data_IF_159925693660
#
_entry.id   IF_159925693660
#
_cell.length_a   1.000
_cell.length_b   1.000
_cell.length_c   1.000
_cell.angle_alpha   90.00
_cell.angle_beta   90.00
_cell.angle_gamma   90.00
#
_symmetry.space_group_name_H-M   'P 1'
#
loop_
_entity.id
_entity.type
_entity.pdbx_description
1 polymer ?
#
# COMPACT_ATOMS: atom_id res chain seq x y z
N UNK A 1 69.96 19.83 -28.45
CA UNK A 1 69.38 18.52 -28.81
C UNK A 1 69.99 17.53 -27.82
N UNK A 2 69.19 16.98 -26.96
CA UNK A 2 67.74 16.76 -26.39
C UNK A 2 67.97 16.82 -25.02
N UNK A 3 66.97 17.59 -24.03
CA UNK A 3 65.44 17.90 -23.74
C UNK A 3 64.75 16.76 -23.97
N UNK A 4 64.54 16.23 -22.47
CA UNK A 4 62.81 15.90 -22.30
C UNK A 4 62.19 14.72 -22.18
N UNK A 5 62.61 13.90 -21.33
CA UNK A 5 61.72 12.33 -20.73
C UNK A 5 61.51 12.45 -19.33
N UNK A 6 61.64 13.30 -18.06
CA UNK A 6 61.22 12.61 -17.02
C UNK A 6 59.89 13.36 -16.38
N UNK A 7 59.66 14.63 -17.31
CA UNK A 7 58.63 15.80 -16.57
C UNK A 7 56.67 15.31 -17.01
N UNK A 8 57.03 14.57 -18.03
CA UNK A 8 55.50 14.05 -18.99
C UNK A 8 54.83 12.71 -17.88
N UNK A 9 55.80 12.01 -17.03
CA UNK A 9 54.73 11.09 -16.25
C UNK A 9 54.47 11.12 -15.20
N UNK A 10 54.68 12.16 -14.12
CA UNK A 10 54.06 12.99 -13.10
C UNK A 10 52.55 13.11 -13.27
N UNK A 11 52.37 14.18 -14.81
CA UNK A 11 50.84 14.54 -14.80
C UNK A 11 49.91 13.65 -15.81
N UNK A 12 50.78 12.67 -15.79
CA UNK A 12 49.95 11.01 -16.26
C UNK A 12 49.28 10.97 -15.39
N UNK A 13 49.97 10.16 -14.48
CA UNK A 13 49.58 9.47 -13.43
C UNK A 13 48.97 9.94 -12.22
N UNK A 14 49.32 11.49 -12.19
CA UNK A 14 47.89 12.51 -11.61
C UNK A 14 46.88 12.61 -12.22
N UNK A 15 46.40 12.72 -13.22
CA UNK A 15 44.95 12.44 -14.07
C UNK A 15 44.39 11.05 -13.97
N UNK A 16 45.29 9.91 -14.03
CA UNK A 16 44.84 8.49 -14.23
C UNK A 16 44.27 8.22 -12.34
N UNK A 17 44.38 9.10 -11.56
CA UNK A 17 43.90 9.72 -9.93
C UNK A 17 42.76 9.95 -10.15
N UNK A 18 42.50 11.05 -10.54
CA UNK A 18 41.87 11.98 -10.77
C UNK A 18 40.01 11.93 -11.27
N UNK A 19 40.24 10.99 -12.16
CA UNK A 19 39.05 10.45 -12.82
C UNK A 19 38.57 8.95 -11.50
N UNK A 20 37.61 9.88 -10.61
CA UNK A 20 36.48 9.21 -9.72
C UNK A 20 35.46 9.16 -10.76
N UNK A 21 34.86 7.83 -11.00
CA UNK A 21 33.82 8.37 -11.73
C UNK A 21 32.89 8.67 -11.18
N UNK A 22 32.68 10.32 -11.79
CA UNK A 22 31.89 11.14 -11.66
C UNK A 22 29.98 10.02 -11.64
N UNK A 23 29.55 9.49 -10.92
CA UNK A 23 28.44 9.18 -10.85
C UNK A 23 27.51 10.78 -11.68
N UNK A 24 26.89 9.26 -12.52
CA UNK A 24 26.69 11.04 -13.69
C UNK A 24 24.62 10.23 -13.17
N UNK A 25 24.56 12.15 -12.71
CA UNK A 25 22.95 11.79 -11.83
C UNK A 25 22.54 11.91 -13.33
N UNK A 26 21.84 10.93 -13.45
CA UNK A 26 20.85 10.82 -14.46
C UNK A 26 19.34 10.45 -13.66
N UNK A 27 18.72 12.19 -14.45
CA UNK A 27 17.47 12.13 -14.57
C UNK A 27 16.42 11.81 -13.63
N UNK A 28 16.29 13.02 -12.28
CA UNK A 28 14.68 13.17 -11.90
C UNK A 28 15.64 14.76 -10.86
N UNK A 29 15.21 15.92 -11.62
CA UNK A 29 15.52 17.18 -11.60
C UNK A 29 15.64 17.89 -10.21
N UNK A 30 16.69 18.44 -10.12
CA UNK A 30 17.21 19.66 -8.87
C UNK A 30 17.38 18.89 -7.76
N UNK A 31 19.06 19.39 -7.74
CA UNK A 31 20.21 19.44 -6.26
C UNK A 31 20.83 20.56 -6.67
N UNK A 32 20.64 21.85 -6.82
CA UNK A 32 22.11 22.79 -6.51
C UNK A 32 22.69 23.05 -5.49
N UNK A 33 24.13 22.57 -5.36
CA UNK A 33 25.41 23.25 -4.38
C UNK A 33 24.86 22.20 -2.62
N UNK A 34 24.46 21.47 -3.00
CA UNK A 34 24.62 20.75 -1.44
C UNK A 34 25.19 19.35 -1.25
N UNK A 35 25.97 19.17 -0.87
CA UNK A 35 26.86 17.85 -0.30
C UNK A 35 26.35 16.75 -0.25
N UNK A 36 24.85 16.69 0.03
CA UNK A 36 24.34 15.17 1.03
C UNK A 36 22.67 15.28 0.01
N UNK A 37 22.52 14.03 -0.56
CA UNK A 37 21.20 13.32 -0.71
C UNK A 37 19.92 14.05 1.01
N UNK A 38 19.15 14.86 0.30
CA UNK A 38 18.46 14.69 1.86
C UNK A 38 17.18 13.70 1.84
N UNK A 39 17.24 13.48 3.06
CA UNK A 39 16.16 12.42 3.57
C UNK A 39 15.10 12.92 2.47
N UNK A 40 14.16 11.93 2.37
CA UNK A 40 12.80 12.15 1.53
C UNK A 40 12.23 13.09 2.25
N UNK A 41 11.97 14.53 1.94
CA UNK A 41 10.39 15.13 2.76
C UNK A 41 9.19 14.29 2.25
N UNK A 42 8.74 14.04 3.51
CA UNK A 42 7.54 13.80 3.20
C UNK A 42 6.31 14.51 2.45
N UNK A 43 6.06 14.27 1.62
CA UNK A 43 5.24 15.46 0.70
C UNK A 43 4.05 15.85 1.26
N UNK A 44 4.29 17.18 1.72
CA UNK A 44 3.42 18.33 2.62
C UNK A 44 1.87 17.98 2.15
N UNK A 45 1.37 17.88 3.58
CA UNK A 45 -0.04 17.22 3.62
C UNK A 45 -0.79 18.40 2.88
N UNK A 46 -2.11 17.76 1.86
CA UNK A 46 -2.75 18.54 1.15
C UNK A 46 -3.77 19.43 2.17
N UNK A 47 -3.62 20.60 1.47
CA UNK A 47 -4.44 21.76 1.96
C UNK A 47 -6.21 21.17 1.68
N UNK A 48 -7.13 20.88 2.75
CA UNK A 48 -8.09 20.42 2.46
C UNK A 48 -9.15 21.21 3.11
N UNK A 49 -9.79 21.69 1.90
CA UNK A 49 -11.52 22.22 1.82
C UNK A 49 -11.71 21.39 1.21
N UNK A 50 -12.57 20.72 2.24
CA UNK A 50 -13.43 19.40 1.77
C UNK A 50 -15.19 19.29 2.34
N UNK A 51 -15.83 18.96 1.31
CA UNK A 51 -17.01 19.39 0.96
C UNK A 51 -17.90 18.58 2.70
N UNK A 52 -19.02 18.80 3.39
CA UNK A 52 -19.87 18.05 4.34
C UNK A 52 -19.83 16.90 4.02
N UNK A 53 -19.49 16.08 4.92
CA UNK A 53 -19.82 14.46 5.14
C UNK A 53 -17.75 14.45 4.68
N UNK A 54 -16.94 14.89 4.05
CA UNK A 54 -15.48 14.28 3.78
C UNK A 54 -14.90 14.81 4.89
N UNK A 55 -13.62 13.99 5.15
CA UNK A 55 -12.87 14.35 6.24
C UNK A 55 -11.46 14.77 5.39
N UNK A 56 -9.98 15.30 5.78
CA UNK A 56 -8.90 15.28 5.47
C UNK A 56 -8.03 14.20 6.13
N UNK A 57 -7.05 13.30 5.34
CA UNK A 57 -6.55 12.37 5.27
C UNK A 57 -5.39 12.82 4.07
N UNK A 58 -4.40 12.13 4.34
CA UNK A 58 -3.08 12.24 3.52
C UNK A 58 -2.80 12.02 2.17
N UNK A 59 -4.22 11.52 1.14
CA UNK A 59 -4.15 12.20 -0.11
C UNK A 59 -5.37 12.85 -0.12
N UNK A 60 -5.66 13.78 0.76
CA UNK A 60 -6.72 15.05 0.49
C UNK A 60 -7.89 14.32 0.94
N UNK A 61 -9.10 14.86 0.20
CA UNK A 61 -10.62 14.46 1.30
C UNK A 61 -11.14 13.05 0.80
N UNK A 62 -11.19 12.36 1.90
CA UNK A 62 -12.18 11.06 2.30
C UNK A 62 -13.08 10.91 2.73
N UNK A 63 -14.10 10.33 2.13
CA UNK A 63 -15.92 10.36 2.33
C UNK A 63 -15.72 9.59 4.01
N UNK A 64 -16.12 10.29 4.98
CA UNK A 64 -16.16 9.69 6.43
C UNK A 64 -17.77 9.01 6.39
N UNK A 65 -16.88 7.66 7.06
CA UNK A 65 -18.04 6.64 7.40
C UNK A 65 -18.50 7.35 8.73
N UNK A 66 -20.10 7.16 8.69
CA UNK A 66 -20.65 6.90 9.99
C UNK A 66 -20.51 6.43 11.00
N UNK A 67 -19.85 6.71 12.05
CA UNK A 67 -19.35 5.49 12.99
C UNK A 67 -20.72 4.62 13.65
N UNK A 68 -21.85 4.86 13.04
CA UNK A 68 -22.63 3.78 13.29
C UNK A 68 -23.71 3.00 12.42
N UNK A 69 -22.88 3.23 10.92
CA UNK A 69 -22.94 2.49 9.67
C UNK A 69 -23.64 1.05 9.74
N UNK A 70 -22.54 0.58 10.71
CA UNK A 70 -23.04 -0.95 10.66
C UNK A 70 -23.42 -1.50 12.34
N UNK A 71 -23.60 -0.56 13.51
CA UNK A 71 -24.43 -1.02 14.68
C UNK A 71 -25.76 -0.71 14.34
N UNK A 72 -26.50 -0.53 12.81
CA UNK A 72 -27.92 -0.74 12.92
C UNK A 72 -28.01 -1.83 11.64
N UNK A 73 -28.46 -2.75 12.41
CA UNK A 73 -29.64 -3.18 11.63
C UNK A 73 -30.89 -3.86 12.20
N UNK A 74 -32.14 -3.01 11.31
CA UNK A 74 -33.03 -2.89 11.73
C UNK A 74 -33.43 -4.37 11.90
N UNK A 75 -33.87 -5.08 13.26
CA UNK A 75 -34.45 -6.51 13.74
C UNK A 75 -35.71 -6.08 13.00
N UNK A 76 -36.13 -6.50 11.83
CA UNK A 76 -37.34 -7.29 11.55
C UNK A 76 -38.15 -8.48 12.39
N UNK A 77 -38.29 -7.81 13.62
CA UNK A 77 -39.12 -8.75 14.56
C UNK A 77 -40.77 -8.67 13.99
N UNK A 78 -40.60 -9.78 13.37
CA UNK A 78 -42.11 -10.55 12.95
C UNK A 78 -42.02 -12.32 12.30
N UNK A 79 -42.00 -13.26 12.76
CA UNK A 79 -41.63 -14.28 12.19
C UNK A 79 -41.13 -15.37 13.29
N UNK A 80 -41.44 -16.56 14.23
CA UNK A 80 -40.74 -17.43 14.61
C UNK A 80 -40.02 -18.19 13.67
N UNK A 81 -38.87 -18.51 14.47
CA UNK A 81 -37.41 -19.32 14.06
C UNK A 81 -36.77 -18.67 13.13
N UNK A 82 -35.37 -18.00 13.49
CA UNK A 82 -34.44 -17.96 13.11
C UNK A 82 -33.26 -18.17 14.00
N UNK A 83 -32.50 -18.78 13.78
CA UNK A 83 -31.44 -19.43 13.93
C UNK A 83 -30.26 -18.74 15.03
N UNK A 84 -29.27 -19.84 15.94
CA UNK A 84 -28.70 -19.32 16.73
C UNK A 84 -27.44 -17.97 16.28
N UNK A 85 -27.43 -17.86 14.51
CA UNK A 85 -26.33 -16.79 13.61
C UNK A 85 -26.36 -15.61 14.72
N UNK A 86 -27.75 -15.24 14.86
CA UNK A 86 -27.52 -13.70 14.73
C UNK A 86 -26.96 -12.91 16.54
N UNK A 87 -27.37 -14.12 17.13
CA UNK A 87 -26.51 -13.43 18.57
C UNK A 87 -25.27 -13.73 18.82
N UNK A 88 -24.83 -14.47 18.08
CA UNK A 88 -23.42 -14.73 17.76
C UNK A 88 -22.70 -13.50 17.11
N UNK A 89 -23.49 -12.64 15.91
CA UNK A 89 -23.25 -12.00 15.52
C UNK A 89 -22.83 -10.62 16.02
N UNK A 90 -23.71 -10.56 16.90
CA UNK A 90 -23.78 -9.15 17.77
C UNK A 90 -22.67 -8.75 18.88
N UNK A 91 -22.45 -10.48 19.14
CA UNK A 91 -21.20 -10.30 20.62
C UNK A 91 -20.01 -10.50 19.59
N UNK A 92 -19.61 -10.53 18.64
CA UNK A 92 -18.56 -10.73 17.85
C UNK A 92 -18.17 -9.53 17.58
N UNK A 93 -19.22 -8.90 17.44
CA UNK A 93 -19.02 -7.41 16.95
C UNK A 93 -18.78 -5.98 18.45
N UNK A 94 -19.34 -6.20 19.32
CA UNK A 94 -18.93 -5.60 20.93
C UNK A 94 -17.61 -6.40 21.04
N UNK A 95 -17.10 -7.71 20.84
CA UNK A 95 -15.66 -7.93 21.08
C UNK A 95 -14.67 -7.39 20.14
N UNK A 96 -15.15 -6.88 18.83
CA UNK A 96 -14.28 -6.06 18.29
C UNK A 96 -14.40 -4.93 18.81
N UNK A 97 -15.08 -4.06 18.98
CA UNK A 97 -14.95 -3.03 19.50
C UNK A 97 -14.56 -2.73 20.45
N UNK A 98 -14.86 -3.41 21.54
CA UNK A 98 -13.90 -3.90 22.43
C UNK A 98 -11.88 -3.68 22.64
N UNK A 99 -11.93 -4.81 21.90
CA UNK A 99 -10.67 -5.10 21.14
C UNK A 99 -9.44 -3.69 20.54
N UNK A 100 -10.58 -3.11 19.81
CA UNK A 100 -9.96 -1.69 19.22
C UNK A 100 -9.73 -0.67 20.03
N UNK A 101 -10.53 -0.62 21.22
CA UNK A 101 -10.64 0.78 22.07
C UNK A 101 -9.34 0.22 23.33
N UNK A 102 -9.20 -1.21 23.60
CA UNK A 102 -7.89 -1.83 24.24
C UNK A 102 -6.89 -1.12 23.58
N UNK A 103 -6.63 -1.60 22.33
CA UNK A 103 -5.56 -1.03 21.40
C UNK A 103 -5.28 0.40 21.17
N UNK A 104 -6.56 1.36 21.24
CA UNK A 104 -6.15 2.73 21.30
C UNK A 104 -5.52 3.17 22.58
N UNK A 105 -5.95 2.81 23.57
CA UNK A 105 -5.68 2.81 25.23
C UNK A 105 -3.91 2.26 24.96
N UNK A 106 -3.37 2.08 24.38
CA UNK A 106 -2.19 1.01 24.42
C UNK A 106 -1.23 2.40 23.96
N UNK A 107 -1.74 2.51 22.85
CA UNK A 107 -1.19 3.84 21.75
C UNK A 107 -1.03 5.26 23.00
N UNK A 108 -1.98 5.52 23.47
CA UNK A 108 -2.11 6.44 24.56
C UNK A 108 -1.28 5.98 25.42
N UNK A 109 -0.80 4.91 25.94
CA UNK A 109 0.38 4.62 26.65
C UNK A 109 1.69 4.32 26.03
N UNK A 110 1.61 4.43 24.45
CA UNK A 110 2.94 4.62 24.06
C UNK A 110 3.43 3.27 24.26
N UNK A 111 2.53 1.78 24.64
CA UNK A 111 3.37 0.46 24.54
C UNK A 111 3.37 0.33 23.18
N UNK A 112 4.40 -0.81 23.04
CA UNK A 112 4.51 -1.73 21.56
C UNK A 112 3.65 -2.32 21.30
N UNK A 113 2.88 -2.15 20.13
CA UNK A 113 1.42 -3.32 19.72
C UNK A 113 2.30 -4.35 18.81
N UNK A 114 0.95 -5.22 19.00
CA UNK A 114 1.58 -6.55 18.37
C UNK A 114 0.89 -6.21 16.97
N UNK A 115 1.25 -6.81 15.68
CA UNK A 115 1.09 -7.17 13.90
C UNK A 115 -0.61 -6.67 14.60
N UNK A 116 -1.11 -7.50 14.91
CA UNK A 116 -2.55 -7.88 14.70
C UNK A 116 -3.24 -6.51 15.42
N UNK A 117 -2.88 -5.85 16.32
CA UNK A 117 -3.21 -4.60 16.73
C UNK A 117 -3.04 -3.57 16.32
N UNK A 118 -1.84 -3.28 15.57
CA UNK A 118 -1.41 -2.22 14.17
C UNK A 118 -2.39 -2.55 13.18
N UNK A 119 -2.80 -3.79 12.60
CA UNK A 119 -3.66 -3.77 11.82
C UNK A 119 -5.21 -3.64 11.80
N UNK A 120 -5.70 -3.91 13.06
CA UNK A 120 -7.07 -3.28 13.49
C UNK A 120 -7.19 -2.45 13.43
N UNK A 121 -5.82 -1.22 14.26
CA UNK A 121 -6.14 0.23 13.73
C UNK A 121 -5.93 0.39 12.81
N UNK A 122 -5.21 0.36 11.83
CA UNK A 122 -4.88 0.61 10.05
C UNK A 122 -6.43 0.68 9.50
N UNK A 123 -6.61 -0.56 9.53
CA UNK A 123 -7.16 -1.29 8.55
C UNK A 123 -8.16 -2.74 9.22
N UNK A 124 -9.33 -2.05 9.86
CA UNK A 124 -10.13 -2.99 10.77
C UNK A 124 -10.70 -4.05 9.67
N UNK A 125 -11.41 -3.76 8.75
CA UNK A 125 -11.92 -5.16 7.54
C UNK A 125 -10.80 -5.88 7.56
N UNK A 126 -9.24 -5.89 7.31
CA UNK A 126 -8.51 -6.57 6.86
C UNK A 126 -8.68 -7.42 8.11
N UNK A 127 -8.30 -6.75 9.57
CA UNK A 127 -8.63 -7.42 10.79
C UNK A 127 -9.80 -8.53 10.65
N UNK A 128 -11.13 -8.09 10.53
CA UNK A 128 -12.08 -8.76 10.24
C UNK A 128 -11.82 -10.10 9.17
N UNK A 129 -11.55 -9.59 8.11
CA UNK A 129 -11.80 -10.97 7.39
C UNK A 129 -10.62 -11.54 7.44
N UNK A 130 -9.63 -11.85 8.21
CA UNK A 130 -8.70 -12.58 8.59
C UNK A 130 -9.06 -13.45 9.46
N UNK A 131 -9.94 -12.63 9.98
CA UNK A 131 -10.57 -13.77 11.25
C UNK A 131 -11.82 -14.69 11.05
N UNK A 132 -12.62 -14.57 9.58
CA UNK A 132 -14.17 -14.87 9.32
C UNK A 132 -13.73 -16.61 8.77
N UNK A 133 -13.64 -17.43 9.28
CA UNK A 133 -14.12 -18.82 8.79
C UNK A 133 -14.96 -18.84 7.72
N UNK A 134 -15.20 -18.14 6.62
CA UNK A 134 -16.39 -17.93 5.67
C UNK A 134 -16.02 -17.30 4.21
N UNK A 135 -17.06 -17.64 3.50
CA UNK A 135 -16.94 -16.81 1.93
C UNK A 135 -16.36 -15.21 1.98
N UNK A 136 -15.48 -14.67 1.84
CA UNK A 136 -15.22 -12.79 1.83
C UNK A 136 -14.99 -12.50 0.77
N UNK A 137 -16.18 -12.15 -0.14
CA UNK A 137 -16.33 -11.39 -1.87
C UNK A 137 -14.82 -10.02 -1.68
N UNK A 138 -14.21 -10.49 -2.34
CA UNK A 138 -12.51 -10.03 -2.61
C UNK A 138 -12.89 -8.64 -2.71
N UNK A 139 -13.89 -8.42 -4.21
CA UNK A 139 -13.84 -6.91 -4.18
C UNK A 139 -14.31 -5.68 -3.03
N UNK A 140 -15.11 -6.48 -2.42
CA UNK A 140 -15.74 -5.96 -1.20
C UNK A 140 -14.64 -5.87 -0.30
N UNK A 141 -13.83 -7.00 -0.29
CA UNK A 141 -13.06 -6.96 1.19
C UNK A 141 -11.94 -5.63 0.79
N UNK A 142 -11.73 -5.69 -0.41
CA UNK A 142 -10.78 -4.22 -0.94
C UNK A 142 -11.41 -3.36 -0.82
N UNK A 143 -12.44 -2.92 -1.24
CA UNK A 143 -12.84 -1.56 -1.28
C UNK A 143 -13.63 -1.42 0.45
N UNK A 144 -13.43 -1.94 1.12
CA UNK A 144 -14.15 -1.58 2.76
C UNK A 144 -12.44 -1.40 3.17
N UNK A 145 -11.17 -2.20 2.79
CA UNK A 145 -9.93 -1.56 3.32
C UNK A 145 -9.51 0.18 2.75
N UNK A 146 -10.06 -0.18 1.66
CA UNK A 146 -9.40 1.56 0.93
C UNK A 146 -10.26 2.47 1.60
N UNK A 147 -11.60 2.05 2.31
CA UNK A 147 -12.12 2.71 2.79
C UNK A 147 -11.72 3.30 4.60
N UNK A 148 -11.22 2.50 4.92
CA UNK A 148 -10.46 2.48 6.52
C UNK A 148 -9.45 2.80 6.45
N UNK A 149 -8.57 3.20 5.05
CA UNK A 149 -7.55 3.54 5.14
C UNK A 149 -7.28 5.19 4.41
N UNK A 150 -8.64 5.52 4.56
CA UNK A 150 -9.29 6.89 4.09
C UNK A 150 -8.46 7.58 2.51
N UNK A 151 -8.89 6.58 1.65
CA UNK A 151 -8.56 6.98 0.64
C UNK A 151 -9.36 8.20 -0.22
N UNK A 152 -9.16 8.98 -0.87
CA UNK A 152 -10.18 9.68 -1.95
C UNK A 152 -10.87 9.07 -2.54
N UNK A 153 -12.13 9.54 -3.30
CA UNK A 153 -12.92 8.40 -4.18
C UNK A 153 -12.36 7.99 -5.55
N UNK A 154 -11.57 9.30 -6.14
CA UNK A 154 -10.69 9.11 -7.27
C UNK A 154 -10.12 7.31 -6.93
N UNK A 155 -9.30 7.02 -5.72
CA UNK A 155 -9.12 6.31 -5.77
C UNK A 155 -9.59 4.86 -5.39
N UNK A 156 -11.18 5.33 -4.84
CA UNK A 156 -12.24 4.16 -4.33
C UNK A 156 -12.24 3.42 -6.14
N UNK A 157 -12.68 4.51 -6.92
CA UNK A 157 -13.71 3.89 -8.17
C UNK A 157 -12.45 2.53 -8.40
N UNK A 158 -11.22 2.81 -8.11
CA UNK A 158 -10.13 1.46 -8.36
C UNK A 158 -10.16 0.40 -7.55
N UNK A 159 -10.35 0.50 -6.58
CA UNK A 159 -10.68 -0.48 -5.43
C UNK A 159 -10.93 -1.76 -5.49
N UNK A 160 -11.30 -1.62 -6.68
CA UNK A 160 -11.51 -3.21 -7.20
C UNK A 160 -10.80 -4.21 -8.10
N UNK A 161 -11.13 -5.61 -7.73
CA UNK A 161 -9.68 -6.06 -8.84
C UNK A 161 -10.10 -6.11 -10.45
N UNK A 162 -10.87 -5.97 -10.70
CA UNK A 162 -11.79 -5.39 -12.23
C UNK A 162 -11.06 -4.23 -12.83
N UNK A 163 -10.69 -3.28 -11.62
CA UNK A 163 -10.74 -1.98 -12.28
C UNK A 163 -9.32 -1.35 -11.68
N UNK A 164 -8.36 -2.54 -10.95
CA UNK A 164 -7.25 -2.50 -10.14
C UNK A 164 -6.49 -3.15 -11.71
N UNK A 165 -6.09 -2.32 -12.65
CA UNK A 165 -4.94 -2.68 -13.70
C UNK A 165 -3.83 -1.88 -14.03
N UNK A 166 -3.17 -2.43 -14.82
CA UNK A 166 -1.86 -2.05 -15.31
C UNK A 166 -2.26 -0.50 -15.65
N UNK A 167 -3.43 -0.58 -16.70
CA UNK A 167 -3.74 0.91 -17.02
C UNK A 167 -3.76 1.79 -15.99
N UNK A 168 -4.49 1.53 -15.14
CA UNK A 168 -5.11 2.83 -13.69
C UNK A 168 -3.67 3.39 -13.44
N UNK A 169 -3.22 2.11 -13.00
CA UNK A 169 -1.32 2.50 -12.40
C UNK A 169 -0.62 3.18 -13.51
N UNK A 170 -0.10 2.88 -14.38
CA UNK A 170 0.17 3.62 -15.51
C UNK A 170 -0.23 5.30 -15.62
N UNK A 171 -1.70 5.29 -15.55
CA UNK A 171 -2.24 6.73 -15.53
C UNK A 171 -1.90 7.51 -14.23
N UNK A 172 -2.06 6.88 -13.03
CA UNK A 172 -1.67 7.64 -11.52
C UNK A 172 -0.02 7.65 -11.86
N UNK A 173 0.43 6.82 -12.52
CA UNK A 173 1.93 7.17 -12.58
C UNK A 173 2.40 8.43 -13.39
N UNK A 174 2.00 8.50 -14.24
CA UNK A 174 1.75 9.54 -15.48
C UNK A 174 1.27 10.91 -14.92
N UNK A 175 0.16 10.67 -13.98
CA UNK A 175 -0.39 11.84 -13.03
C UNK A 175 -1.45 12.16 -13.96
N UNK A 176 -1.90 11.28 -14.43
CA UNK A 176 -3.42 12.22 -15.70
C UNK A 176 -4.63 10.90 -14.92
N UNK A 177 -4.27 10.20 -13.91
CA UNK A 177 -5.45 10.10 -12.92
C UNK A 177 -5.66 10.97 -11.64
N UNK A 178 -6.78 11.25 -11.22
CA UNK A 178 -6.81 11.86 -9.92
C UNK A 178 -6.48 11.34 -8.88
N UNK A 179 -6.14 10.22 -8.56
CA UNK A 179 -5.62 9.40 -7.36
C UNK A 179 -4.24 9.28 -7.59
N UNK A 180 -3.72 10.23 -6.49
CA UNK A 180 -2.17 10.05 -6.69
C UNK A 180 -1.60 8.49 -6.73
N UNK A 181 -0.52 8.75 -7.10
CA UNK A 181 0.47 7.47 -7.32
C UNK A 181 0.58 6.96 -5.64
N UNK A 182 1.18 8.51 -4.97
CA UNK A 182 1.29 7.97 -3.31
C UNK A 182 0.54 6.67 -2.80
N UNK A 183 -1.13 7.16 -3.14
CA UNK A 183 -2.20 6.23 -2.90
C UNK A 183 -1.86 5.10 -3.13
N UNK A 184 -1.53 4.33 -3.93
CA UNK A 184 -0.60 3.23 -4.69
C UNK A 184 -0.56 2.15 -3.46
N UNK A 185 0.33 2.29 -2.60
CA UNK A 185 0.56 1.36 -1.83
C UNK A 185 -0.16 1.05 -1.36
N UNK A 186 -1.28 1.73 -0.43
CA UNK A 186 -2.75 1.51 0.14
C UNK A 186 -3.64 0.65 -0.48
N UNK A 187 -3.32 1.08 -1.79
CA UNK A 187 -4.42 -0.03 -2.51
C UNK A 187 -4.03 -1.32 -2.46
N UNK A 188 -2.72 -1.60 -2.92
CA UNK A 188 -1.59 -2.68 -2.92
C UNK A 188 -1.99 -3.30 -1.53
N UNK A 189 -1.55 -2.76 -0.25
CA UNK A 189 -2.03 -3.09 0.87
C UNK A 189 -3.92 -3.73 1.17
N UNK A 190 -4.15 -3.65 0.32
CA UNK A 190 -5.53 -3.48 0.69
C UNK A 190 -5.90 -4.59 -0.19
N UNK A 191 -5.64 -4.81 -1.36
CA UNK A 191 -5.43 -6.08 -2.26
C UNK A 191 -5.20 -7.12 -1.58
N UNK A 192 -3.99 -6.91 -0.98
CA UNK A 192 -3.38 -8.27 -0.74
C UNK A 192 -3.39 -8.42 1.06
N UNK A 193 -4.72 -7.56 1.66
CA UNK A 193 -4.95 -7.88 2.76
C UNK A 193 -4.08 -8.02 3.98
N UNK A 194 -3.25 -7.02 4.01
CA UNK A 194 -1.92 -7.21 4.27
C UNK A 194 -1.06 -8.45 4.54
N UNK A 195 -0.60 -8.89 3.65
CA UNK A 195 -0.32 -10.30 3.81
C UNK A 195 1.67 -10.30 2.94
N UNK A 196 1.87 -11.57 3.16
CA UNK A 196 3.31 -11.93 2.02
C UNK A 196 2.90 -13.00 0.95
N UNK A 197 3.14 -12.38 -0.14
CA UNK A 197 2.61 -13.10 -1.28
C UNK A 197 3.25 -13.50 -2.38
N UNK A 198 5.20 -13.68 -1.68
CA UNK A 198 6.28 -13.49 -2.65
C UNK A 198 5.94 -14.70 -3.01
N UNK A 199 5.87 -16.39 -2.69
CA UNK A 199 5.93 -17.40 -3.09
C UNK A 199 5.12 -17.76 -3.90
N UNK A 200 3.57 -16.62 -3.98
CA UNK A 200 2.74 -17.15 -5.29
C UNK A 200 3.38 -16.12 -6.22
N UNK A 201 4.05 -14.68 -6.32
CA UNK A 201 4.31 -14.44 -7.29
C UNK A 201 5.70 -14.59 -7.66
N UNK A 202 6.37 -15.45 -7.29
CA UNK A 202 7.79 -15.79 -8.10
C UNK A 202 7.33 -17.27 -8.48
N UNK A 203 6.02 -18.17 -8.48
CA UNK A 203 6.21 -18.96 -9.23
C UNK A 203 4.75 -18.48 -10.74
N UNK A 204 4.48 -17.20 -10.19
CA UNK A 204 3.66 -16.72 -11.12
C UNK A 204 4.19 -15.77 -12.18
N UNK A 205 5.69 -15.73 -11.94
CA UNK A 205 6.69 -15.09 -13.41
C UNK A 205 6.80 -13.74 -12.68
N UNK A 206 6.19 -13.00 -11.99
CA UNK A 206 6.61 -11.94 -11.54
C UNK A 206 8.12 -11.70 -11.31
N UNK A 207 9.36 -12.29 -11.30
CA UNK A 207 10.10 -12.25 -10.91
C UNK A 207 11.07 -11.80 -12.47
N UNK A 208 10.22 -11.88 -13.71
CA UNK A 208 10.58 -12.35 -14.99
C UNK A 208 10.67 -11.01 -16.05
N UNK A 209 10.59 -9.45 -15.32
CA UNK A 209 10.66 -8.45 -15.63
C UNK A 209 12.39 -7.97 -15.88
N UNK A 210 12.25 -6.52 -16.25
CA UNK A 210 13.58 -6.37 -16.39
C UNK A 210 14.55 -6.19 -15.22
N UNK A 211 13.39 -5.21 -13.80
CA UNK A 211 13.61 -5.42 -12.69
C UNK A 211 13.96 -6.83 -11.86
N UNK A 212 13.96 -7.59 -12.45
CA UNK A 212 13.95 -9.45 -11.87
C UNK A 212 13.69 -9.15 -10.43
N UNK A 213 13.94 -9.82 -9.01
CA UNK A 213 13.46 -10.23 -8.08
C UNK A 213 12.69 -8.73 -7.14
N UNK A 214 13.11 -7.72 -7.38
CA UNK A 214 12.64 -6.57 -6.83
C UNK A 214 11.57 -5.98 -7.04
N UNK A 215 11.00 -6.95 -8.06
CA UNK A 215 9.14 -6.98 -7.98
C UNK A 215 8.51 -7.85 -6.91
N UNK A 216 9.52 -8.46 -6.10
CA UNK A 216 8.49 -9.55 -5.04
C UNK A 216 8.35 -8.63 -3.83
N UNK A 217 9.02 -7.08 -4.05
CA UNK A 217 8.91 -6.39 -3.08
C UNK A 217 7.20 -5.58 -3.34
N UNK A 218 6.67 -5.87 -4.36
CA UNK A 218 4.79 -5.82 -4.68
C UNK A 218 4.19 -6.52 -3.77
N UNK A 219 4.90 -7.72 -3.52
CA UNK A 219 4.11 -9.38 -3.20
C UNK A 219 4.23 -9.38 -1.64
N UNK A 220 4.72 -8.30 -1.29
CA UNK A 220 5.11 -8.44 0.51
C UNK A 220 4.16 -7.34 1.00
N UNK A 221 3.14 -7.25 1.51
CA UNK A 221 1.99 -6.18 1.64
C UNK A 221 1.71 -6.42 3.08
N UNK A 222 2.64 -6.56 4.27
CA UNK A 222 2.67 -6.92 5.71
C UNK A 222 2.95 -4.80 5.87
N UNK A 223 2.67 -5.04 6.88
CA UNK A 223 2.69 -3.35 7.31
C UNK A 223 4.48 -3.39 7.76
N UNK A 224 4.59 -2.12 7.50
CA UNK A 224 6.14 -1.49 7.84
C UNK A 224 7.03 -1.98 6.63
N UNK A 225 6.58 -2.47 5.86
CA UNK A 225 7.23 -2.43 4.41
C UNK A 225 6.74 -1.34 3.18
N UNK A 226 6.25 -0.08 3.38
CA UNK A 226 6.09 1.14 2.34
C UNK A 226 6.86 0.46 1.47
N UNK A 227 6.54 0.66 0.15
CA UNK A 227 7.38 0.41 -0.90
C UNK A 227 7.52 1.90 -1.79
N UNK A 228 8.64 2.29 -1.79
CA UNK A 228 9.26 3.27 -2.26
C UNK A 228 8.59 3.32 -3.49
N UNK A 229 7.78 4.30 -4.35
CA UNK A 229 7.56 3.87 -6.03
C UNK A 229 8.25 4.92 -6.95
N UNK A 230 9.73 4.37 -6.98
CA UNK A 230 10.81 4.97 -7.80
C UNK A 230 10.55 4.39 -9.50
N UNK A 231 11.45 5.26 -10.49
CA UNK A 231 11.05 4.82 -11.34
C UNK A 231 11.53 3.50 -11.95
N UNK A 232 12.40 2.92 -11.29
CA UNK A 232 13.10 1.48 -11.09
C UNK A 232 11.82 0.06 -10.99
N UNK A 233 10.97 0.99 -10.48
CA UNK A 233 9.56 -0.37 -10.36
C UNK A 233 8.65 -0.41 -11.82
N UNK A 234 8.70 0.90 -12.11
CA UNK A 234 7.90 0.48 -13.25
C UNK A 234 7.61 -0.41 -14.17
N UNK A 235 8.94 -1.48 -14.65
CA UNK A 235 9.04 -2.71 -14.98
C UNK A 235 8.16 -3.72 -14.41
N UNK A 236 7.77 -3.23 -13.46
CA UNK A 236 7.02 -4.59 -12.71
C UNK A 236 5.18 -4.52 -12.88
N UNK A 237 5.05 -3.32 -13.51
CA UNK A 237 3.95 -3.19 -13.93
C UNK A 237 3.97 -4.24 -15.37
N UNK A 238 4.44 -4.97 -15.66
CA UNK A 238 4.61 -5.76 -16.97
C UNK A 238 3.77 -7.26 -16.30
N UNK A 239 4.19 -7.29 -15.10
CA UNK A 239 3.29 -8.75 -14.05
C UNK A 239 2.30 -8.18 -13.43
N UNK A 240 1.47 -7.02 -13.40
CA UNK A 240 1.26 -6.47 -12.20
C UNK A 240 -0.28 -7.56 -12.40
N UNK A 241 -0.67 -8.15 -13.36
CA UNK A 241 -1.82 -8.87 -13.22
C UNK A 241 -1.62 -9.90 -12.61
N UNK A 242 -0.37 -10.64 -12.84
CA UNK A 242 -0.28 -11.67 -12.21
C UNK A 242 0.21 -11.97 -10.69
N UNK A 243 0.43 -10.45 -10.23
CA UNK A 243 0.78 -9.90 -8.83
C UNK A 243 -0.65 -10.03 -8.29
N UNK A 244 -1.63 -9.32 -8.89
CA UNK A 244 -3.64 -8.98 -8.34
C UNK A 244 -4.17 -10.69 -8.44
N UNK A 245 -3.99 -11.27 -9.39
CA UNK A 245 -4.25 -12.68 -9.25
C UNK A 245 -3.46 -13.39 -8.58
N UNK A 246 -2.70 -13.69 -7.64
CA UNK A 246 -2.44 -13.99 -6.34
C UNK A 246 -2.77 -13.58 -4.92
N UNK A 247 -3.49 -11.85 -5.06
CA UNK A 247 -4.00 -11.93 -4.02
C UNK A 247 -6.00 -12.00 -4.18
N UNK A 248 -6.41 -11.99 -5.68
CA UNK A 248 -7.45 -12.49 -5.56
C UNK A 248 -7.80 -13.82 -5.23
N UNK A 249 -6.54 -14.23 -5.32
CA UNK A 249 -7.09 -16.20 -4.74
C UNK A 249 -6.49 -16.61 -4.05
N UNK A 250 -5.97 -15.71 -2.93
CA UNK A 250 -5.58 -15.89 -1.38
C UNK A 250 -6.78 -15.44 -0.74
N UNK A 251 -7.73 -14.65 -1.15
CA UNK A 251 -9.19 -14.06 -0.50
C UNK A 251 -10.18 -15.23 -1.27
N UNK A 252 -10.02 -15.53 -2.33
CA UNK A 252 -11.24 -16.94 -2.49
C UNK A 252 -10.68 -17.76 -2.12
N UNK A 253 -9.52 -18.55 -1.84
CA UNK A 253 -9.04 -19.97 -1.25
C UNK A 253 -10.01 -20.14 0.33
N UNK A 254 -10.28 -19.00 0.93
CA UNK A 254 -11.45 -19.07 2.03
C UNK A 254 -12.83 -19.69 1.47
N UNK A 255 -13.19 -19.90 0.27
CA UNK A 255 -14.28 -20.23 -0.56
C UNK A 255 -13.97 -21.99 -0.59
N UNK A 256 -13.04 -22.08 -0.37
CA UNK A 256 -12.93 -23.71 -0.61
C UNK A 256 -12.57 -24.22 0.48
N UNK A 257 -13.41 -24.16 1.78
CA UNK A 257 -13.26 -25.15 3.19
C UNK A 257 -15.07 -25.83 3.12
#
# INVERSE_FOLDING_TARGET
MHLLLPTVLLPTVLLLIYTQPTQQCATNGLCGYQPTCGAYAPQPPPSCSCQRSYGCGSYGCYRMRARGSKSYQPKRQRGPRVSSESSASSSREDREVLRQRLAMDRVRRKERLSEAEEILLVAPSVARNRRMDGPVNPDRAFYECCLDRKLPDACLQKCQFSTFTKQALTAMYFKQDACPLAAMSEMQFCAAQGRDHRACCARNGVTTTLAGEKCLNFCDQRLGHPQQLDMSFVPCFDRFESMKSCFWHDLTRYYKA
#
